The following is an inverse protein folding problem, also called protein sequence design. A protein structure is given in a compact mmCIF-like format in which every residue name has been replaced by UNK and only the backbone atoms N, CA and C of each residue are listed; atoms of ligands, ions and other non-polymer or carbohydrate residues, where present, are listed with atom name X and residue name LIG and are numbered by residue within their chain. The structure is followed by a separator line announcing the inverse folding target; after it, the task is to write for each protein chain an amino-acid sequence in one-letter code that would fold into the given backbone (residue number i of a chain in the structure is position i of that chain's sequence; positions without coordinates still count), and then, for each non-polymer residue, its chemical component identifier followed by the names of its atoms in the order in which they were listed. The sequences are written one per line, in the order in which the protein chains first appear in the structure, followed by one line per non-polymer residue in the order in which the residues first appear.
data_IF_316998931483
#
_entry.id   IF_316998931483
#
_cell.length_a   1.000
_cell.length_b   1.000
_cell.length_c   1.000
_cell.angle_alpha   90.00
_cell.angle_beta   90.00
_cell.angle_gamma   90.00
#
_symmetry.space_group_name_H-M   'P 1'
#
loop_
_entity.id
_entity.type
_entity.pdbx_description
1 polymer ?
#
# COMPACT_ATOMS: atom_id res chain seq x y z
N UNK A 1 -10.08 -99.68 -39.00
CA UNK A 1 -8.96 -98.84 -38.58
C UNK A 1 -9.44 -97.55 -39.59
N UNK A 2 -9.49 -96.10 -38.92
CA UNK A 2 -9.26 -94.97 -38.79
C UNK A 2 -8.26 -94.18 -38.14
N UNK A 3 -7.13 -93.83 -38.86
CA UNK A 3 -6.02 -92.55 -38.49
C UNK A 3 -6.05 -91.21 -37.54
N UNK A 4 -5.91 -91.30 -36.70
CA UNK A 4 -5.72 -89.96 -35.89
C UNK A 4 -5.41 -88.67 -36.60
N UNK A 5 -5.70 -87.86 -37.41
CA UNK A 5 -5.31 -86.35 -37.62
C UNK A 5 -4.45 -85.88 -36.77
N UNK A 6 -3.28 -86.02 -36.02
CA UNK A 6 -2.80 -84.86 -34.85
C UNK A 6 -2.36 -83.53 -36.13
N UNK A 7 -2.95 -82.82 -34.80
CA UNK A 7 -3.28 -81.13 -35.23
C UNK A 7 -1.59 -80.46 -35.47
N UNK A 8 -1.22 -80.29 -36.48
CA UNK A 8 0.29 -79.28 -36.78
C UNK A 8 -0.09 -77.92 -36.72
N UNK A 9 -0.06 -77.37 -35.62
CA UNK A 9 -0.25 -75.91 -34.64
C UNK A 9 1.31 -75.38 -35.01
N UNK A 10 1.69 -74.62 -36.17
CA UNK A 10 2.54 -73.66 -36.60
C UNK A 10 1.98 -73.26 -37.98
N UNK A 11 1.04 -72.95 -38.54
CA UNK A 11 0.97 -72.59 -40.03
C UNK A 11 -0.07 -71.61 -40.42
N UNK A 12 -0.13 -70.75 -39.81
CA UNK A 12 -1.19 -69.80 -39.76
C UNK A 12 -0.97 -68.23 -39.27
N UNK A 13 0.16 -67.48 -39.62
CA UNK A 13 0.07 -66.16 -38.64
C UNK A 13 0.78 -65.62 -40.40
N UNK A 14 -0.16 -64.52 -40.15
CA UNK A 14 0.23 -63.60 -41.06
C UNK A 14 0.08 -63.46 -43.00
N UNK A 15 -1.28 -63.51 -43.22
CA UNK A 15 -1.86 -63.26 -43.87
C UNK A 15 -2.49 -62.15 -43.56
N UNK A 16 -2.41 -60.43 -44.19
CA UNK A 16 -2.74 -59.46 -44.40
C UNK A 16 -4.47 -58.92 -44.44
N UNK A 17 -5.36 -59.25 -43.66
CA UNK A 17 -6.59 -58.06 -43.65
C UNK A 17 -6.97 -57.72 -42.61
N UNK A 18 -7.80 -56.45 -43.22
CA UNK A 18 -8.47 -55.32 -42.27
C UNK A 18 -7.50 -54.36 -41.53
N UNK A 19 -6.76 -52.91 -42.17
CA UNK A 19 -6.49 -51.88 -41.15
C UNK A 19 -7.53 -51.34 -40.22
N UNK A 20 -7.58 -51.93 -38.87
CA UNK A 20 -8.51 -51.60 -37.76
C UNK A 20 -8.80 -49.82 -38.20
N UNK A 21 -10.15 -49.39 -37.26
CA UNK A 21 -10.22 -48.39 -37.80
C UNK A 21 -9.43 -47.34 -36.55
N UNK A 22 -8.84 -46.46 -37.22
CA UNK A 22 -7.59 -45.76 -36.42
C UNK A 22 -8.30 -45.22 -34.86
N UNK A 23 -7.91 -45.92 -34.50
CA UNK A 23 -7.79 -45.67 -32.78
C UNK A 23 -6.92 -44.19 -32.73
N UNK A 24 -8.27 -43.08 -32.43
CA UNK A 24 -8.00 -41.89 -32.03
C UNK A 24 -6.99 -41.68 -30.98
N UNK A 25 -5.86 -41.36 -31.31
CA UNK A 25 -5.07 -41.15 -29.88
C UNK A 25 -5.79 -40.49 -29.06
N UNK A 26 -6.28 -40.58 -28.11
CA UNK A 26 -6.76 -40.03 -26.74
C UNK A 26 -6.13 -38.78 -26.28
N UNK A 27 -4.95 -39.30 -26.39
CA UNK A 27 -3.36 -38.56 -25.84
C UNK A 27 -3.28 -37.11 -26.87
N UNK A 28 -3.99 -37.24 -28.03
CA UNK A 28 -3.79 -36.45 -28.95
C UNK A 28 -5.37 -35.40 -28.43
N UNK A 29 -5.40 -34.48 -28.10
CA UNK A 29 -6.49 -33.81 -27.63
C UNK A 29 -6.68 -32.91 -28.68
N UNK A 30 -8.46 -32.94 -28.84
CA UNK A 30 -9.23 -32.46 -30.00
C UNK A 30 -8.38 -31.23 -30.33
N UNK A 31 -7.46 -31.46 -31.63
CA UNK A 31 -6.95 -29.92 -32.70
C UNK A 31 -7.94 -29.36 -33.08
N UNK A 32 -8.23 -28.39 -32.05
CA UNK A 32 -8.88 -26.92 -32.15
C UNK A 32 -8.33 -26.34 -33.78
N UNK A 33 -9.49 -26.45 -34.33
CA UNK A 33 -8.99 -25.20 -36.03
C UNK A 33 -8.24 -24.22 -35.25
N UNK A 34 -7.57 -23.93 -35.60
CA UNK A 34 -6.51 -22.47 -36.16
C UNK A 34 -7.14 -21.46 -35.79
N UNK A 35 -8.14 -21.15 -36.29
CA UNK A 35 -8.84 -19.73 -35.63
C UNK A 35 -9.79 -19.74 -34.46
N UNK A 36 -9.12 -20.75 -33.19
CA UNK A 36 -9.65 -20.52 -32.11
C UNK A 36 -8.57 -20.05 -31.09
N UNK A 37 -7.33 -19.91 -31.54
CA UNK A 37 -6.26 -18.83 -30.68
C UNK A 37 -6.35 -18.00 -29.57
N UNK A 38 -7.38 -17.55 -29.81
CA UNK A 38 -7.59 -16.33 -28.94
C UNK A 38 -8.78 -16.13 -28.11
N UNK A 39 -9.07 -16.99 -26.80
CA UNK A 39 -9.79 -17.17 -25.78
C UNK A 39 -10.29 -15.77 -25.43
N UNK A 40 -9.71 -14.39 -26.18
CA UNK A 40 -9.25 -13.29 -25.06
C UNK A 40 -8.66 -13.00 -24.45
N UNK A 41 -7.26 -14.29 -24.84
CA UNK A 41 -6.22 -13.93 -23.36
C UNK A 41 -5.06 -12.95 -24.29
N UNK A 42 -5.29 -12.31 -25.67
CA UNK A 42 -4.09 -11.15 -25.70
C UNK A 42 -4.48 -9.95 -25.02
N UNK A 43 -6.18 -9.68 -25.36
CA UNK A 43 -6.74 -8.58 -24.42
C UNK A 43 -6.22 -8.63 -23.18
N UNK A 44 -6.83 -9.28 -22.02
CA UNK A 44 -6.33 -10.08 -21.15
C UNK A 44 -5.38 -9.87 -20.28
N UNK A 45 -4.01 -10.31 -20.92
CA UNK A 45 -2.70 -10.21 -20.80
C UNK A 45 -1.61 -8.29 -21.02
N UNK A 46 -2.99 -8.03 -21.89
CA UNK A 46 -2.70 -6.51 -22.05
C UNK A 46 -3.01 -5.78 -21.13
N UNK A 47 -4.39 -6.10 -20.34
CA UNK A 47 -5.07 -5.46 -19.17
C UNK A 47 -4.52 -5.50 -18.04
N UNK A 48 -3.99 -7.02 -17.85
CA UNK A 48 -2.94 -7.34 -16.71
C UNK A 48 -1.80 -6.63 -16.64
N UNK A 49 -0.92 -6.66 -17.90
CA UNK A 49 0.45 -5.90 -17.77
C UNK A 49 0.19 -4.06 -17.33
N UNK A 50 -1.06 -3.79 -17.99
CA UNK A 50 -1.16 -2.13 -17.55
C UNK A 50 -1.26 -2.28 -15.97
N UNK A 51 -2.44 -3.12 -15.33
CA UNK A 51 -2.57 -3.16 -14.12
C UNK A 51 -0.94 -2.89 -13.27
N UNK A 52 0.26 -3.79 -13.30
CA UNK A 52 1.08 -4.62 -12.98
C UNK A 52 2.10 -3.08 -12.97
N UNK A 53 1.91 -2.40 -14.25
CA UNK A 53 2.67 -0.96 -14.54
C UNK A 53 2.19 -0.10 -13.79
N UNK A 54 0.64 0.50 -13.30
CA UNK A 54 0.05 0.85 -12.45
C UNK A 54 0.52 0.34 -10.80
N UNK A 55 0.73 -0.99 -10.63
CA UNK A 55 1.03 -1.24 -8.98
C UNK A 55 3.00 -1.04 -8.90
N UNK A 56 3.29 -0.80 -9.71
CA UNK A 56 4.91 -0.93 -9.71
C UNK A 56 4.73 1.31 -9.32
N UNK A 57 4.53 1.68 -10.26
CA UNK A 57 4.24 3.27 -10.64
C UNK A 57 3.72 3.60 -8.46
N UNK A 58 2.38 3.11 -8.39
CA UNK A 58 2.08 3.38 -7.62
C UNK A 58 3.43 3.07 -6.07
N UNK A 59 4.12 1.69 -6.01
CA UNK A 59 5.13 1.71 -5.27
C UNK A 59 6.22 2.60 -5.55
N UNK A 60 6.29 3.23 -6.55
CA UNK A 60 7.43 4.08 -6.88
C UNK A 60 7.15 4.96 -6.20
N UNK A 61 6.04 5.74 -6.00
CA UNK A 61 5.38 6.97 -5.37
C UNK A 61 5.77 6.58 -3.92
N UNK A 62 5.35 5.78 -3.20
CA UNK A 62 5.34 5.72 -1.80
C UNK A 62 6.53 5.51 -1.28
N UNK A 63 7.56 4.99 -1.96
CA UNK A 63 8.76 5.44 -1.67
C UNK A 63 9.65 6.68 -1.80
N UNK A 64 8.94 7.63 -2.65
CA UNK A 64 9.36 8.44 -2.65
C UNK A 64 8.47 9.65 -1.68
N UNK A 65 7.41 9.14 -1.09
CA UNK A 65 6.69 9.86 -0.21
C UNK A 65 8.10 9.57 1.22
N UNK A 66 8.48 8.56 1.15
CA UNK A 66 9.43 7.51 2.27
C UNK A 66 10.31 8.65 2.19
N UNK A 67 10.96 8.39 1.38
CA UNK A 67 12.21 9.54 1.23
C UNK A 67 12.16 11.28 1.70
N UNK A 68 11.09 11.59 1.09
CA UNK A 68 10.71 12.63 1.12
C UNK A 68 10.46 13.30 2.91
N UNK A 69 10.03 11.90 3.03
CA UNK A 69 9.62 12.08 4.91
C UNK A 69 10.89 11.86 5.97
N UNK A 70 11.83 10.70 5.44
CA UNK A 70 13.14 11.39 6.34
C UNK A 70 14.22 12.41 5.71
N UNK A 71 13.86 13.17 4.40
CA UNK A 71 14.27 14.21 4.02
C UNK A 71 14.02 15.11 5.40
N UNK A 72 12.66 15.26 5.48
CA UNK A 72 12.11 16.33 6.39
C UNK A 72 12.55 16.51 7.63
N UNK A 73 13.52 15.24 8.28
CA UNK A 73 13.98 15.21 9.38
C UNK A 73 14.94 15.63 9.83
N UNK A 74 16.16 15.77 8.55
CA UNK A 74 17.38 16.85 8.63
C UNK A 74 17.24 18.20 8.41
N UNK A 75 15.88 18.39 7.40
CA UNK A 75 16.12 19.87 7.09
C UNK A 75 15.40 21.36 8.33
N UNK A 76 16.10 21.86 8.59
CA UNK A 76 15.76 23.00 9.34
C UNK A 76 15.46 24.33 8.86
N UNK A 77 15.72 24.60 7.63
CA UNK A 77 14.84 25.86 6.65
C UNK A 77 13.14 25.79 6.63
N UNK A 78 13.00 26.52 7.32
CA UNK A 78 11.32 27.16 7.31
C UNK A 78 10.47 26.12 5.63
N UNK A 79 11.69 27.18 4.32
CA UNK A 79 10.80 27.13 2.94
C UNK A 79 11.18 25.80 2.27
N UNK A 80 12.23 25.00 3.05
CA UNK A 80 12.71 23.74 2.80
C UNK A 80 11.58 22.58 3.52
N UNK A 81 11.20 22.55 4.28
CA UNK A 81 10.13 22.31 5.23
C UNK A 81 8.49 22.10 4.98
N UNK A 82 8.14 23.57 4.16
CA UNK A 82 7.27 23.47 3.21
C UNK A 82 7.34 23.24 2.03
N UNK A 83 8.25 23.50 0.87
CA UNK A 83 8.05 22.12 0.15
C UNK A 83 7.94 20.90 0.17
N UNK A 84 8.60 20.18 0.99
CA UNK A 84 8.96 18.89 1.17
C UNK A 84 7.08 18.50 1.67
N UNK A 85 7.21 18.87 2.55
CA UNK A 85 5.22 19.25 3.15
C UNK A 85 4.23 18.89 1.63
N UNK A 86 4.28 19.88 0.81
CA UNK A 86 4.21 20.27 -0.28
C UNK A 86 3.88 18.69 -1.36
N UNK A 87 5.41 18.31 -1.49
CA UNK A 87 5.64 16.76 -2.25
C UNK A 87 4.97 15.62 -1.61
N UNK A 88 4.99 15.94 -0.23
CA UNK A 88 4.46 14.62 0.46
C UNK A 88 2.80 14.98 0.04
N UNK A 89 2.21 15.56 0.17
CA UNK A 89 1.09 15.78 -0.20
C UNK A 89 0.46 15.58 -1.62
N UNK A 90 1.77 15.71 -2.45
CA UNK A 90 1.11 15.38 -3.83
C UNK A 90 1.19 13.96 -4.14
N UNK A 91 2.41 13.62 -3.71
CA UNK A 91 2.25 11.99 -3.53
C UNK A 91 1.49 10.86 -3.06
N UNK A 92 0.85 11.34 -1.70
CA UNK A 92 -0.45 10.52 -1.44
C UNK A 92 -1.47 11.10 -2.34
N UNK A 93 -1.80 12.07 -2.98
CA UNK A 93 -2.78 12.26 -3.43
C UNK A 93 -3.01 11.54 -4.90
N UNK A 94 -1.23 11.40 -5.57
CA UNK A 94 -1.26 10.00 -6.36
C UNK A 94 -1.60 9.26 -6.42
N UNK A 95 -1.08 8.86 -5.20
CA UNK A 95 -0.86 7.33 -4.72
C UNK A 95 -2.72 7.21 -4.81
N UNK A 96 -3.59 7.69 -4.20
CA UNK A 96 -5.02 7.58 -4.01
C UNK A 96 -5.47 7.50 -5.30
N UNK A 97 -5.06 8.46 -6.31
CA UNK A 97 -5.47 7.92 -7.89
C UNK A 97 -4.97 6.89 -8.55
N UNK A 98 -4.09 6.43 -8.39
CA UNK A 98 -3.59 5.26 -8.99
C UNK A 98 -4.06 4.25 -8.04
N UNK A 99 -4.72 4.18 -6.98
CA UNK A 99 -5.57 3.15 -6.33
C UNK A 99 -6.78 3.24 -7.16
N UNK A 100 -7.55 4.03 -7.21
CA UNK A 100 -8.89 4.06 -7.65
C UNK A 100 -8.58 3.83 -9.05
N UNK A 101 -7.94 3.75 -9.59
CA UNK A 101 -7.75 3.66 -11.22
C UNK A 101 -7.57 1.93 -11.66
N UNK A 102 -6.91 1.28 -10.68
CA UNK A 102 -6.38 -0.13 -10.37
C UNK A 102 -7.84 -0.82 -10.01
N UNK A 103 -8.64 -0.15 -8.80
CA UNK A 103 -9.76 -0.40 -8.54
C UNK A 103 -10.43 -1.18 -9.93
N UNK A 104 -10.57 0.80 -10.64
CA UNK A 104 -11.65 0.24 -11.42
C UNK A 104 -11.28 -0.63 -12.90
N UNK A 105 -9.55 -0.98 -13.14
CA UNK A 105 -9.67 -1.70 -13.83
C UNK A 105 -9.86 -3.46 -13.52
N UNK A 106 -9.37 -4.07 -12.08
CA UNK A 106 -9.65 -4.80 -11.37
C UNK A 106 -11.60 -5.32 -11.49
N UNK A 107 -12.20 -4.39 -11.30
CA UNK A 107 -13.76 -4.27 -10.96
C UNK A 107 -14.29 -5.15 -12.80
N UNK A 108 -13.65 -4.12 -13.56
CA UNK A 108 -13.94 -4.19 -15.27
C UNK A 108 -13.81 -5.28 -15.36
N UNK A 109 -11.82 -6.25 -14.88
CA UNK A 109 -11.30 -7.27 -15.35
C UNK A 109 -12.48 -8.56 -14.89
N UNK A 110 -12.83 -8.46 -13.85
CA UNK A 110 -13.46 -9.50 -13.27
C UNK A 110 -15.21 -9.47 -14.11
N UNK A 111 -15.54 -8.17 -14.58
CA UNK A 111 -16.72 -8.35 -15.19
C UNK A 111 -16.49 -9.28 -16.47
N UNK A 112 -15.13 -8.27 -17.56
CA UNK A 112 -14.64 -9.82 -18.48
C UNK A 112 -14.64 -11.01 -18.21
N UNK A 113 -13.67 -11.83 -17.35
CA UNK A 113 -13.91 -12.87 -16.84
C UNK A 113 -15.11 -13.39 -16.57
N UNK A 114 -16.32 -12.91 -16.16
CA UNK A 114 -17.51 -13.61 -16.28
C UNK A 114 -18.03 -13.79 -17.60
N UNK A 115 -17.86 -12.62 -18.28
CA UNK A 115 -18.64 -12.81 -19.54
C UNK A 115 -17.54 -13.62 -20.47
N UNK A 116 -16.65 -13.98 -20.33
CA UNK A 116 -15.59 -14.60 -21.18
C UNK A 116 -16.22 -16.13 -20.93
N UNK A 117 -16.83 -16.35 -20.11
CA UNK A 117 -17.34 -18.12 -19.53
C UNK A 117 -18.52 -18.01 -20.83
N UNK A 118 -19.33 -17.20 -21.47
CA UNK A 118 -20.03 -17.34 -22.15
C UNK A 118 -19.43 -17.93 -23.72
N UNK A 119 -18.22 -18.13 -23.60
CA UNK A 119 -17.63 -18.32 -24.82
C UNK A 119 -17.59 -19.95 -25.22
N UNK A 120 -17.62 -20.59 -26.12
CA UNK A 120 -16.92 -21.80 -26.54
C UNK A 120 -16.03 -22.30 -25.82
N UNK A 121 -15.44 -22.61 -24.85
CA UNK A 121 -14.39 -23.59 -24.46
C UNK A 121 -13.99 -22.73 -23.28
N UNK A 122 -14.65 -21.78 -22.58
CA UNK A 122 -14.25 -20.32 -21.27
C UNK A 122 -14.91 -21.14 -20.53
N UNK A 123 -15.87 -21.82 -20.45
CA UNK A 123 -16.90 -22.07 -19.23
C UNK A 123 -16.14 -22.36 -18.18
N UNK A 124 -16.82 -22.30 -16.94
CA UNK A 124 -16.08 -22.14 -15.71
C UNK A 124 -15.81 -23.68 -15.40
N UNK A 125 -14.34 -22.95 -14.73
CA UNK A 125 -13.57 -24.49 -14.54
C UNK A 125 -12.77 -24.79 -15.19
N UNK A 126 -12.91 -24.16 -17.28
CA UNK A 126 -11.96 -24.29 -17.67
C UNK A 126 -10.59 -24.01 -17.88
N UNK A 127 -9.21 -24.35 -18.32
CA UNK A 127 -8.07 -24.00 -17.95
C UNK A 127 -7.52 -22.50 -18.22
N UNK A 128 -8.50 -21.97 -19.17
CA UNK A 128 -8.70 -20.44 -19.57
C UNK A 128 -9.13 -19.85 -18.27
N UNK A 129 -10.19 -20.11 -18.10
CA UNK A 129 -11.43 -19.17 -16.52
C UNK A 129 -10.23 -19.23 -15.41
N UNK A 130 -9.47 -21.09 -15.00
CA UNK A 130 -8.91 -21.06 -14.06
C UNK A 130 -7.28 -20.12 -14.06
N UNK A 131 -7.00 -20.11 -15.07
CA UNK A 131 -5.76 -19.18 -15.65
C UNK A 131 -6.37 -17.23 -15.29
N UNK A 132 -7.27 -17.02 -15.38
CA UNK A 132 -7.55 -15.37 -15.71
C UNK A 132 -8.23 -15.14 -14.27
N UNK A 133 -9.06 -16.09 -13.71
CA UNK A 133 -9.51 -16.03 -12.48
C UNK A 133 -8.05 -16.16 -11.06
N UNK A 134 -7.14 -16.99 -11.54
CA UNK A 134 -5.85 -16.70 -11.02
C UNK A 134 -5.33 -15.46 -10.74
N UNK A 135 -5.08 -15.43 -12.05
CA UNK A 135 -4.28 -13.59 -12.43
C UNK A 135 -4.75 -12.72 -11.80
N UNK A 136 -6.24 -12.56 -11.86
CA UNK A 136 -7.30 -11.46 -11.61
C UNK A 136 -7.05 -11.62 -9.90
N UNK A 137 -7.08 -12.60 -9.11
CA UNK A 137 -6.64 -12.25 -7.28
C UNK A 137 -5.55 -12.35 -7.30
N UNK A 138 -4.45 -12.66 -8.11
CA UNK A 138 -2.75 -12.46 -7.56
C UNK A 138 -2.81 -10.69 -7.65
N UNK A 139 -3.50 -10.43 -8.55
CA UNK A 139 -3.46 -8.51 -8.81
C UNK A 139 -4.17 -8.07 -7.58
N UNK A 140 -5.41 -8.56 -7.29
CA UNK A 140 -6.19 -7.66 -6.12
C UNK A 140 -5.40 -8.08 -4.74
N UNK A 141 -4.84 -9.08 -4.48
CA UNK A 141 -4.28 -9.25 -3.51
C UNK A 141 -2.70 -7.94 -3.28
N UNK A 142 -2.19 -8.05 -4.34
CA UNK A 142 -0.62 -7.39 -4.89
C UNK A 142 -1.53 -5.66 -4.11
N UNK A 143 -2.44 -5.38 -5.00
CA UNK A 143 -2.95 -3.82 -4.58
C UNK A 143 -3.24 -3.80 -3.18
N UNK A 144 -3.56 -5.01 -2.49
CA UNK A 144 -4.17 -4.84 -1.05
C UNK A 144 -2.65 -4.60 -0.24
N UNK A 145 -2.17 -5.20 -0.53
CA UNK A 145 -1.03 -5.34 -0.09
C UNK A 145 0.16 -3.93 -0.21
N UNK A 146 -0.08 -3.52 -0.91
CA UNK A 146 0.75 -2.32 -1.64
C UNK A 146 0.04 -1.45 -0.65
N UNK A 147 -1.69 -0.89 -0.67
CA UNK A 147 -2.03 -0.19 -0.09
C UNK A 147 -2.15 -0.67 1.71
N UNK A 148 -1.81 -1.33 2.17
CA UNK A 148 -1.48 -1.81 3.52
C UNK A 148 -0.18 -1.21 3.86
N UNK A 149 0.76 -1.73 2.89
CA UNK A 149 2.01 -0.76 2.99
C UNK A 149 2.23 0.60 2.75
N UNK A 150 1.20 1.60 2.49
CA UNK A 150 1.20 2.68 2.04
C UNK A 150 0.40 3.42 3.54
N UNK A 151 -0.46 2.86 3.92
CA UNK A 151 -1.51 2.78 5.65
C UNK A 151 -0.64 2.77 6.11
N UNK A 152 0.21 1.82 6.61
CA UNK A 152 1.21 1.65 7.15
C UNK A 152 2.28 3.65 7.35
N UNK A 153 2.76 3.52 6.23
CA UNK A 153 3.77 4.82 5.79
C UNK A 153 2.86 5.59 6.46
N UNK A 154 1.84 6.20 6.10
CA UNK A 154 1.06 7.20 6.14
C UNK A 154 0.91 7.20 7.93
N UNK A 155 0.49 6.03 8.92
CA UNK A 155 0.76 6.29 10.17
C UNK A 155 1.91 6.47 10.45
N UNK A 156 3.16 5.81 10.25
CA UNK A 156 4.12 6.17 10.81
C UNK A 156 4.56 7.53 10.56
N UNK A 157 4.58 8.43 9.14
CA UNK A 157 4.89 9.71 9.27
C UNK A 157 4.04 10.79 10.36
N UNK A 158 2.44 10.25 10.45
CA UNK A 158 2.16 10.82 11.34
C UNK A 158 2.41 10.83 13.04
N UNK A 159 2.76 9.58 13.02
CA UNK A 159 3.31 9.49 14.58
C UNK A 159 4.33 10.18 14.86
N UNK A 160 5.36 10.44 13.92
CA UNK A 160 6.51 10.87 13.92
C UNK A 160 6.34 12.59 13.91
N UNK A 161 5.42 13.07 13.21
CA UNK A 161 5.10 14.52 13.46
C UNK A 161 4.22 14.68 15.17
N UNK A 162 3.41 13.69 15.52
CA UNK A 162 3.19 14.15 16.75
C UNK A 162 4.25 14.09 17.65
N UNK A 163 5.17 13.72 17.60
CA UNK A 163 6.32 13.16 19.00
C UNK A 163 6.95 14.58 18.01
N UNK A 164 7.26 15.30 17.10
CA UNK A 164 8.11 16.20 16.64
C UNK A 164 7.16 17.69 17.92
N UNK A 165 5.98 17.65 17.15
CA UNK A 165 5.22 18.58 17.92
C UNK A 165 5.09 18.17 19.16
N UNK A 166 5.13 17.25 19.66
CA UNK A 166 4.70 16.80 21.78
C UNK A 166 6.22 17.44 22.07
N UNK A 167 7.70 17.10 21.16
CA UNK A 167 8.67 17.54 22.02
C UNK A 167 9.23 18.93 22.14
N UNK A 168 8.56 20.01 20.79
CA UNK A 168 9.16 21.27 20.43
C UNK A 168 8.09 21.87 21.96
N UNK A 169 6.29 20.99 22.08
CA UNK A 169 5.86 21.74 23.00
C UNK A 169 6.26 21.74 24.20
N UNK A 170 7.01 20.43 24.52
CA UNK A 170 7.81 20.80 26.11
C UNK A 170 8.54 21.44 25.92
N UNK A 171 9.60 21.59 25.12
CA UNK A 171 10.74 22.14 25.06
C UNK A 171 10.45 24.03 25.05
N UNK A 172 9.14 24.77 24.52
CA UNK A 172 8.85 26.16 24.53
C UNK A 172 8.11 26.29 25.78
N UNK A 173 7.57 25.57 26.24
CA UNK A 173 6.48 25.69 27.57
C UNK A 173 6.53 24.83 28.89
N UNK A 174 7.29 24.06 28.98
CA UNK A 174 8.47 23.34 30.12
C UNK A 174 7.10 22.45 30.28
N UNK A 175 6.10 22.20 29.87
CA UNK A 175 5.14 21.43 30.31
C UNK A 175 4.84 20.04 28.89
N UNK A 176 4.22 19.48 29.90
CA UNK A 176 3.61 18.01 28.85
C UNK A 176 1.92 18.37 28.07
N UNK A 177 1.94 18.26 27.07
CA UNK A 177 0.96 18.65 26.52
C UNK A 177 -0.26 16.66 26.44
N UNK A 178 -1.47 17.15 26.67
CA UNK A 178 -2.63 16.71 26.64
C UNK A 178 -2.33 15.69 24.99
N UNK A 179 -2.95 14.75 24.59
CA UNK A 179 -3.04 13.96 24.21
C UNK A 179 -3.83 15.23 22.44
N UNK A 180 -5.17 15.28 23.34
CA UNK A 180 -5.94 16.87 22.55
C UNK A 180 -5.33 17.89 22.32
N UNK A 181 -4.35 18.40 23.15
CA UNK A 181 -4.09 19.37 22.82
C UNK A 181 -2.92 19.18 21.50
N UNK A 182 -2.35 18.30 21.52
CA UNK A 182 -1.52 17.82 20.17
C UNK A 182 -1.85 17.63 18.85
N UNK A 183 -3.18 17.16 19.28
CA UNK A 183 -4.26 17.07 17.76
C UNK A 183 -4.83 18.32 17.68
N UNK A 184 -5.29 18.91 18.38
CA UNK A 184 -5.63 20.49 18.17
C UNK A 184 -4.10 21.37 17.37
N UNK A 185 -3.16 21.03 17.96
CA UNK A 185 -2.01 22.16 17.20
C UNK A 185 -1.97 21.53 16.09
N UNK A 186 -2.19 19.96 15.70
CA UNK A 186 -1.55 19.60 14.48
C UNK A 186 -3.07 20.21 13.63
N UNK A 187 -4.16 19.51 13.64
CA UNK A 187 -5.29 20.16 12.89
C UNK A 187 -5.26 21.91 12.80
N UNK A 188 -5.02 22.47 13.67
CA UNK A 188 -5.11 23.94 13.51
C UNK A 188 -4.01 24.51 12.73
N UNK A 189 -2.54 23.97 13.00
CA UNK A 189 -1.40 24.60 11.87
C UNK A 189 -0.87 25.32 13.27
N UNK A 190 -1.38 25.76 14.24
CA UNK A 190 -0.66 26.64 15.24
C UNK A 190 0.79 26.33 16.06
N UNK A 191 0.87 24.85 15.87
CA UNK A 191 2.67 24.72 16.25
C UNK A 191 3.08 25.42 15.69
N UNK A 192 3.41 25.61 14.19
CA UNK A 192 4.45 26.25 13.49
C UNK A 192 4.71 27.62 14.45
N UNK A 193 3.43 28.45 14.46
CA UNK A 193 3.65 30.02 14.50
C UNK A 193 4.15 29.83 16.18
N UNK A 194 3.32 29.10 17.13
CA UNK A 194 3.73 28.91 18.74
C UNK A 194 5.80 28.56 18.27
N UNK A 195 6.07 27.44 17.61
CA UNK A 195 7.57 27.57 17.76
C UNK A 195 8.40 28.80 17.24
N UNK A 196 8.01 29.34 16.31
CA UNK A 196 8.24 30.40 15.69
C UNK A 196 8.52 31.43 16.83
N UNK A 197 7.78 32.01 16.83
CA UNK A 197 7.34 32.83 18.31
C UNK A 197 8.83 32.54 19.37
N UNK A 198 8.70 31.46 19.82
CA UNK A 198 10.01 30.99 21.11
C UNK A 198 10.81 30.91 20.12
N UNK A 199 11.72 30.60 18.75
CA UNK A 199 12.57 30.37 18.56
C UNK A 199 12.91 32.18 17.96
N UNK A 200 12.56 32.90 17.89
CA UNK A 200 12.61 34.96 17.62
C UNK A 200 12.79 35.29 19.06
N UNK A 201 11.90 34.90 19.97
CA UNK A 201 12.49 34.93 21.74
C UNK A 201 13.76 34.52 22.37
N UNK A 202 14.37 33.59 21.47
CA UNK A 202 15.08 32.88 22.20
C UNK A 202 16.54 33.36 21.05
N UNK A 203 16.27 34.10 20.54
CA UNK A 203 17.30 34.51 20.08
C UNK A 203 17.68 35.86 20.13
N UNK A 204 17.40 36.64 21.44
CA UNK A 204 17.78 37.81 21.91
C UNK A 204 17.96 37.47 23.36
N UNK A 205 19.30 37.38 23.60
CA UNK A 205 19.42 37.55 24.98
C UNK A 205 18.82 38.07 26.47
N UNK A 206 17.81 37.15 26.71
CA UNK A 206 17.52 37.24 28.27
C UNK A 206 16.87 36.16 28.45
N UNK A 207 17.72 35.67 29.23
CA UNK A 207 17.96 34.39 30.65
C UNK A 207 17.16 35.56 31.50
N UNK A 208 15.66 34.88 31.62
CA UNK A 208 15.31 35.56 33.01
C UNK A 208 13.59 34.78 32.78
N UNK A 209 13.28 33.69 33.21
CA UNK A 209 12.09 33.50 33.44
C UNK A 209 12.00 33.31 35.60
N UNK A 210 12.82 34.39 36.37
CA UNK A 210 12.28 34.67 37.39
C UNK A 210 10.60 35.04 37.07
N UNK A 211 9.77 34.69 37.93
CA UNK A 211 8.43 34.67 38.51
C UNK A 211 8.35 35.69 38.12
N UNK A 212 7.20 36.32 37.32
CA UNK A 212 6.55 36.82 37.05
C UNK A 212 4.83 37.08 37.76
N UNK A 213 5.39 37.23 39.04
CA UNK A 213 4.44 37.27 40.49
C UNK A 213 3.46 38.64 39.62
N UNK A 214 1.77 38.92 39.75
CA UNK A 214 1.05 39.68 39.85
C UNK A 214 1.45 40.25 40.72
N UNK A 215 1.60 41.69 40.80
CA UNK A 215 1.31 42.78 41.73
C UNK A 215 -0.13 43.14 42.68
N UNK A 216 0.10 43.12 44.07
CA UNK A 216 -0.73 43.83 44.86
C UNK A 216 -2.19 42.99 45.29
N UNK A 217 -1.70 42.40 46.79
CA UNK A 217 -2.76 42.92 47.96
C UNK A 217 -1.55 42.39 48.93
N UNK A 218 -0.75 43.42 49.84
CA UNK A 218 -0.94 43.73 51.16
C UNK A 218 -0.57 42.29 52.00
N UNK A 219 0.07 42.65 52.57
CA UNK A 219 0.35 42.18 54.00
C UNK A 219 1.76 42.47 54.69
N UNK A 220 2.00 43.26 55.05
CA UNK A 220 3.49 43.68 55.82
C UNK A 220 3.48 43.17 56.99
N UNK A 221 4.49 41.97 57.00
CA UNK A 221 5.09 41.62 58.58
C UNK A 221 6.50 42.30 58.39
N UNK A 222 6.27 43.16 59.85
CA UNK A 222 7.56 43.21 59.95
C UNK A 222 8.11 42.69 61.38
N UNK A 223 9.32 42.13 60.92
CA UNK A 223 10.34 41.39 61.89
C UNK A 223 10.76 41.92 63.48
N UNK A 224 10.40 41.19 64.51
CA UNK A 224 10.99 41.67 65.67
C UNK A 224 12.26 42.43 65.36
N UNK A 225 12.25 43.26 66.16
CA UNK A 225 13.23 43.69 66.86
C UNK A 225 13.08 43.79 68.78
N UNK A 226 14.37 43.22 69.37
CA UNK A 226 14.14 43.47 70.82
C UNK A 226 14.58 44.64 71.15
N UNK A 227 13.95 45.71 72.50
CA UNK A 227 14.30 46.08 73.32
C UNK A 227 13.46 46.17 74.93
N UNK A 228 14.01 46.21 75.59
CA UNK A 228 13.80 46.78 76.99
C UNK A 228 13.06 47.25 77.66
N UNK A 229 12.67 47.20 78.65
CA UNK A 229 12.09 47.52 80.02
C UNK A 229 10.66 47.69 80.62
N UNK A 230 10.92 46.97 81.66
CA UNK A 230 10.56 46.72 82.93
C UNK A 230 9.39 46.13 83.19
#
# INVERSE_FOLDING_TARGET
TQEAKMNNLLTDSFEMDAKPPKERDIEMGRQNSKDKSDYGLEDFFKEVKEIEMLLDKMSNIVQKLQEANEESKSVTKASAMKAIKGRMEKDIDEVGKIARSIKVKLERMDRNNLANRKKPGCGKGTSVDRSRMSMTIALKKRLKERMNDFQNLRQTIQQEYREVVERRFFTVTGTKPSDEVIDNLIETGSSEQIFEKAIQGIGRGQVDYGLFSPPNSLCCKPHVVESDGS
#
